data_IF_346274225021
#
_entry.id   IF_346274225021
#
_cell.length_a   1.000
_cell.length_b   1.000
_cell.length_c   1.000
_cell.angle_alpha   90.00
_cell.angle_beta   90.00
_cell.angle_gamma   90.00
#
_symmetry.space_group_name_H-M   'P 1'
#
loop_
_entity.id
_entity.type
_entity.pdbx_description
1 polymer ?
#
# COMPACT_ATOMS: atom_id res chain seq x y z
N UNK A 1 21.61 6.01 7.42
CA UNK A 1 20.17 5.57 7.94
C UNK A 1 19.98 4.80 8.91
N UNK A 2 19.74 5.33 10.26
CA UNK A 2 18.89 5.01 11.52
C UNK A 2 17.85 4.95 11.59
N UNK A 3 16.68 3.90 11.30
CA UNK A 3 15.61 3.46 11.42
C UNK A 3 15.81 2.73 12.16
N UNK A 4 14.89 3.06 13.48
CA UNK A 4 14.77 2.47 14.76
C UNK A 4 13.94 0.91 14.30
N UNK A 5 14.25 -0.05 14.76
CA UNK A 5 13.77 -1.57 14.38
C UNK A 5 12.52 -1.32 14.76
N UNK A 6 11.74 -0.96 15.93
CA UNK A 6 10.61 -0.38 15.86
C UNK A 6 9.76 0.24 14.99
N UNK A 7 9.97 1.34 14.62
CA UNK A 7 9.97 2.30 13.63
C UNK A 7 9.51 1.60 12.08
N UNK A 8 10.38 0.32 11.42
CA UNK A 8 10.94 -0.16 10.45
C UNK A 8 8.92 -0.98 10.87
N UNK A 9 9.14 -1.65 11.84
CA UNK A 9 8.06 -2.78 11.82
C UNK A 9 6.70 -1.77 11.83
N UNK A 10 6.38 -0.61 12.13
CA UNK A 10 5.78 -0.03 12.51
C UNK A 10 5.11 0.44 10.73
N UNK A 11 6.07 0.68 9.98
CA UNK A 11 5.29 0.83 8.36
C UNK A 11 5.53 0.09 7.60
N UNK A 12 6.44 -1.29 8.09
CA UNK A 12 6.00 -2.79 7.81
C UNK A 12 4.51 -3.21 7.75
N UNK A 13 4.20 -3.23 9.04
CA UNK A 13 2.66 -3.28 9.18
C UNK A 13 1.81 -2.23 8.74
N UNK A 14 1.92 -1.09 8.77
CA UNK A 14 0.74 -0.07 7.97
C UNK A 14 1.01 0.00 6.66
N UNK A 15 2.42 -0.35 5.68
CA UNK A 15 1.76 -1.14 4.16
C UNK A 15 1.32 -1.87 4.24
N UNK A 16 1.23 -3.32 4.74
CA UNK A 16 0.85 -4.56 4.84
C UNK A 16 -1.15 -4.23 4.76
N UNK A 17 -1.26 -3.54 5.60
CA UNK A 17 -2.67 -3.53 5.95
C UNK A 17 -3.31 -2.67 5.19
N UNK A 18 -2.61 -1.56 4.68
CA UNK A 18 -3.14 -0.20 3.68
C UNK A 18 -3.52 -1.01 2.23
N UNK A 19 -2.29 -2.00 1.83
CA UNK A 19 -2.21 -2.93 0.67
C UNK A 19 -3.78 -3.87 0.78
N UNK A 20 -3.64 -4.77 2.17
CA UNK A 20 -5.20 -5.66 2.41
C UNK A 20 -6.09 -4.62 2.34
N UNK A 21 -6.51 -3.86 2.57
CA UNK A 21 -7.62 -3.17 2.92
C UNK A 21 -8.00 -2.20 1.44
N UNK A 22 -6.70 -1.77 0.81
CA UNK A 22 -7.22 -1.27 -0.56
C UNK A 22 -7.54 -2.53 -1.74
N UNK A 23 -6.83 -3.51 -1.42
CA UNK A 23 -7.41 -4.27 -2.59
C UNK A 23 -8.59 -4.92 -2.00
N UNK A 24 -8.88 -5.04 -0.54
CA UNK A 24 -10.13 -6.14 -0.02
C UNK A 24 -11.40 -4.71 -0.61
N UNK A 25 -11.23 -3.03 -0.63
CA UNK A 25 -11.49 -2.13 -1.01
C UNK A 25 -12.26 -2.34 -2.78
N UNK A 26 -11.40 -2.55 -3.20
CA UNK A 26 -11.94 -2.58 -4.79
C UNK A 26 -12.40 -3.94 -5.25
N UNK A 27 -11.99 -4.62 -4.41
CA UNK A 27 -12.75 -6.15 -4.27
C UNK A 27 -14.36 -5.70 -4.07
N UNK A 28 -14.50 -5.24 -3.51
CA UNK A 28 -16.23 -4.68 -2.63
C UNK A 28 -16.32 -3.62 -3.83
N UNK A 29 -15.78 -2.90 -4.47
CA UNK A 29 -16.62 -1.79 -5.42
C UNK A 29 -16.45 -2.29 -6.57
N UNK A 30 -15.69 -3.18 -7.54
CA UNK A 30 -15.90 -3.73 -8.31
C UNK A 30 -16.32 -5.53 -8.47
N UNK A 31 -16.13 -5.89 -7.26
CA UNK A 31 -16.26 -7.52 -7.43
C UNK A 31 -18.06 -7.85 -8.18
N UNK A 32 -17.30 -8.81 -8.83
CA UNK A 32 -19.04 -9.11 -9.52
C UNK A 32 -19.39 -8.15 -10.68
N UNK A 33 -18.97 -7.04 -10.82
CA UNK A 33 -19.21 -6.17 -11.85
C UNK A 33 -18.24 -6.49 -12.72
N UNK A 34 -17.45 -6.42 -12.91
CA UNK A 34 -16.23 -6.96 -14.36
C UNK A 34 -15.91 -8.24 -13.77
N UNK A 35 -15.39 -8.76 -15.40
CA UNK A 35 -14.44 -9.87 -15.35
C UNK A 35 -13.64 -9.92 -14.72
N UNK A 36 -13.25 -11.59 -13.56
CA UNK A 36 -12.01 -11.60 -12.95
C UNK A 36 -10.46 -11.31 -13.45
N UNK A 37 -10.64 -11.21 -14.39
CA UNK A 37 -9.06 -10.90 -15.51
C UNK A 37 -8.91 -9.76 -15.08
N UNK A 38 -9.48 -8.90 -15.50
CA UNK A 38 -9.82 -6.99 -15.09
C UNK A 38 -9.82 -6.83 -13.75
N UNK A 39 -10.12 -7.52 -12.86
CA UNK A 39 -10.38 -7.55 -11.63
C UNK A 39 -9.14 -7.24 -10.86
N UNK A 40 -8.33 -8.50 -11.05
CA UNK A 40 -6.80 -8.47 -10.33
C UNK A 40 -6.05 -7.05 -11.08
N UNK A 41 -6.46 -6.39 -12.63
CA UNK A 41 -5.30 -5.54 -12.84
C UNK A 41 -5.82 -4.45 -11.98
N UNK A 42 -7.01 -4.13 -11.79
CA UNK A 42 -7.47 -2.53 -11.11
C UNK A 42 -6.87 -2.81 -9.90
N UNK A 43 -7.01 -4.13 -9.16
CA UNK A 43 -6.36 -4.55 -7.82
C UNK A 43 -5.05 -4.07 -7.74
N UNK A 44 -4.34 -4.72 -8.40
CA UNK A 44 -3.01 -4.49 -9.40
C UNK A 44 -2.35 -3.34 -9.12
N UNK A 45 -3.05 -2.24 -9.78
CA UNK A 45 -2.38 -1.10 -10.19
C UNK A 45 -3.26 0.14 -8.70
N UNK A 46 -4.48 -0.14 -8.29
CA UNK A 46 -4.45 0.14 -6.71
C UNK A 46 -3.65 0.16 -5.75
N UNK A 47 -2.88 -0.60 -5.27
CA UNK A 47 -2.09 -1.59 -4.49
C UNK A 47 -0.38 -1.15 -4.93
N UNK A 48 -0.26 -0.90 -5.98
CA UNK A 48 1.12 -0.26 -6.52
C UNK A 48 0.96 1.34 -6.67
N UNK A 49 -0.23 1.92 -6.54
CA UNK A 49 -0.28 3.02 -5.75
C UNK A 49 0.61 3.33 -4.70
N UNK A 50 -0.85 2.51 -4.15
CA UNK A 50 -0.68 3.29 -2.56
C UNK A 50 0.79 2.83 -2.20
N UNK A 51 1.38 1.56 -2.50
CA UNK A 51 2.58 0.96 -2.23
C UNK A 51 3.73 2.56 -2.42
N UNK A 52 3.57 3.31 -3.79
CA UNK A 52 4.33 3.83 -4.15
C UNK A 52 4.29 5.28 -3.39
N UNK A 53 2.76 5.45 -2.57
CA UNK A 53 2.54 6.45 -1.61
C UNK A 53 3.29 6.30 -0.94
N UNK A 54 2.93 5.46 -0.19
CA UNK A 54 3.62 5.36 1.14
C UNK A 54 5.27 5.00 1.20
N UNK A 55 5.80 4.49 0.37
CA UNK A 55 6.90 4.63 -0.04
C UNK A 55 7.60 6.25 -0.01
N UNK A 56 7.00 6.84 -1.13
CA UNK A 56 7.50 8.26 -0.39
C UNK A 56 7.08 9.19 0.65
N UNK A 57 5.80 8.71 1.29
CA UNK A 57 6.06 9.07 2.73
C UNK A 57 7.20 8.83 3.83
N UNK A 58 7.20 7.33 3.63
CA UNK A 58 8.31 6.67 4.48
C UNK A 58 9.91 7.23 4.12
N UNK A 59 10.25 7.43 2.68
CA UNK A 59 11.71 8.45 2.34
C UNK A 59 11.38 10.12 2.56
N UNK A 60 10.37 10.72 2.91
CA UNK A 60 10.25 11.81 2.94
C UNK A 60 10.16 12.08 4.83
N UNK A 61 10.01 10.97 5.67
CA UNK A 61 9.97 11.08 6.91
C UNK A 61 11.74 10.82 7.28
N UNK A 62 12.43 9.84 6.68
CA UNK A 62 13.68 10.02 7.07
C UNK A 62 14.51 10.96 6.02
N UNK A 63 14.00 11.67 5.23
CA UNK A 63 14.68 12.58 4.59
C UNK A 63 14.73 13.64 5.62
N UNK A 64 13.28 14.03 6.31
CA UNK A 64 13.47 15.17 7.18
C UNK A 64 14.32 15.46 8.65
N UNK A 65 14.18 13.59 8.61
CA UNK A 65 14.74 13.31 10.23
C UNK A 65 16.41 13.92 10.08
N UNK A 66 17.30 14.15 8.72
CA UNK A 66 18.65 14.06 8.27
C UNK A 66 18.85 15.87 8.72
#
# INVERSE_FOLDING_TARGET
>A
MKISPREALVYVVVTLSSLFLTAYTVHMLVGGLIPADREYHYMGLACSGVAIVIGFMAWDVVRRRR
#
